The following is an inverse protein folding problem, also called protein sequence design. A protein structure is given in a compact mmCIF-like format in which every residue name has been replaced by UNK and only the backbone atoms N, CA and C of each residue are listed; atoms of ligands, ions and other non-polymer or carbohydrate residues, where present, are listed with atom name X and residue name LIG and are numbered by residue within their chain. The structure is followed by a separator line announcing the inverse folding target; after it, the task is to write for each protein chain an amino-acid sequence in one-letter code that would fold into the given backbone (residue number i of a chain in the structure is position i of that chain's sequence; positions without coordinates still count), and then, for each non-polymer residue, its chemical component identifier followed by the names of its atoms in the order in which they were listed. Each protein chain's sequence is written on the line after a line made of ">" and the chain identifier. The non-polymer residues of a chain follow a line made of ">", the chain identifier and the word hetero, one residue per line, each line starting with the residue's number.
data_IF_200612441106
#
_entry.id   IF_200612441106
#
_cell.length_a   1.000
_cell.length_b   1.000
_cell.length_c   1.000
_cell.angle_alpha   90.00
_cell.angle_beta   90.00
_cell.angle_gamma   90.00
#
_symmetry.space_group_name_H-M   'P 1'
#
loop_
_entity.id
_entity.type
_entity.pdbx_description
1 polymer ?
#
# COMPACT_ATOMS: atom_id res chain seq x y z
N UNK A 1 29.73 -63.17 -22.39
CA UNK A 1 28.17 -62.51 -21.09
C UNK A 1 28.78 -60.86 -21.23
N UNK A 2 28.27 -60.09 -22.49
CA UNK A 2 28.16 -58.62 -22.40
C UNK A 2 27.23 -58.32 -21.79
N UNK A 3 27.50 -57.07 -20.84
CA UNK A 3 26.58 -56.43 -19.75
C UNK A 3 26.13 -54.78 -21.03
N UNK A 4 25.16 -54.29 -21.73
CA UNK A 4 24.86 -53.21 -22.46
C UNK A 4 25.34 -52.02 -20.91
N UNK A 5 25.66 -50.36 -22.27
CA UNK A 5 25.40 -49.22 -21.23
C UNK A 5 24.49 -48.37 -20.97
N UNK A 6 24.31 -48.08 -19.99
CA UNK A 6 23.58 -47.04 -19.43
C UNK A 6 23.75 -45.98 -19.35
N UNK A 7 22.86 -44.80 -20.45
CA UNK A 7 23.46 -43.73 -20.30
C UNK A 7 22.98 -42.86 -19.24
N UNK A 8 23.79 -42.16 -18.46
CA UNK A 8 23.58 -41.11 -17.87
C UNK A 8 23.48 -39.63 -18.26
N UNK A 9 22.31 -39.08 -18.38
CA UNK A 9 22.43 -37.54 -18.81
C UNK A 9 22.71 -36.93 -17.97
N UNK A 10 23.64 -35.68 -18.35
CA UNK A 10 23.53 -34.98 -17.47
C UNK A 10 22.86 -33.54 -17.48
N UNK A 11 22.90 -33.33 -15.82
CA UNK A 11 22.02 -32.50 -15.35
C UNK A 11 23.10 -30.81 -14.68
N UNK A 12 22.69 -29.83 -15.87
CA UNK A 12 23.35 -29.14 -15.24
C UNK A 12 22.56 -27.77 -14.26
N UNK A 13 22.99 -27.83 -12.96
CA UNK A 13 22.39 -27.01 -12.30
C UNK A 13 22.73 -25.44 -12.31
N UNK A 14 21.97 -24.62 -12.67
CA UNK A 14 21.61 -23.65 -13.21
C UNK A 14 21.94 -22.86 -11.65
N UNK A 15 22.32 -22.19 -11.14
CA UNK A 15 22.19 -21.43 -9.57
C UNK A 15 21.62 -20.00 -10.38
N UNK A 16 20.40 -20.18 -9.80
CA UNK A 16 19.25 -19.03 -10.35
C UNK A 16 19.63 -18.48 -8.66
N UNK A 17 20.57 -17.18 -8.73
CA UNK A 17 20.45 -16.72 -7.62
C UNK A 17 19.11 -15.49 -7.29
N UNK A 18 18.74 -15.43 -6.34
CA UNK A 18 17.94 -13.86 -6.54
C UNK A 18 18.34 -12.68 -6.40
N UNK A 19 18.28 -12.14 -7.39
CA UNK A 19 18.41 -10.27 -8.08
C UNK A 19 17.70 -9.64 -6.88
N UNK A 20 18.50 -8.72 -6.65
CA UNK A 20 17.78 -7.86 -5.38
C UNK A 20 16.86 -6.48 -6.62
N UNK A 21 15.12 -6.83 -5.94
CA UNK A 21 14.46 -5.97 -6.43
C UNK A 21 14.98 -4.72 -6.44
N UNK A 22 15.46 -3.66 -7.30
CA UNK A 22 15.67 -2.19 -7.51
C UNK A 22 14.38 -1.39 -6.76
N UNK A 23 14.75 -0.74 -6.04
CA UNK A 23 14.42 0.98 -5.82
C UNK A 23 14.14 1.45 -7.07
N UNK A 24 13.07 1.93 -7.54
CA UNK A 24 12.72 2.97 -8.07
C UNK A 24 11.71 4.00 -7.93
N UNK A 25 11.94 4.69 -6.78
CA UNK A 25 11.16 5.99 -6.66
C UNK A 25 12.21 7.34 -7.03
N UNK A 26 11.84 7.45 -8.44
CA UNK A 26 12.41 8.88 -8.35
C UNK A 26 12.33 9.81 -7.87
N UNK A 27 12.74 10.23 -7.37
CA UNK A 27 12.31 11.86 -6.66
C UNK A 27 12.75 12.94 -7.42
N UNK A 28 11.86 13.35 -8.40
CA UNK A 28 12.27 14.48 -9.21
C UNK A 28 12.26 15.57 -8.13
N UNK A 29 13.42 16.12 -7.50
CA UNK A 29 13.75 17.44 -7.03
C UNK A 29 13.90 18.71 -7.36
N UNK A 30 13.26 19.76 -7.16
CA UNK A 30 12.76 21.03 -7.88
C UNK A 30 14.07 21.51 -7.34
N UNK A 31 14.40 22.62 -8.58
CA UNK A 31 15.42 24.02 -8.13
C UNK A 31 15.39 25.00 -7.97
N UNK A 32 15.21 26.16 -6.88
CA UNK A 32 14.45 26.88 -6.17
C UNK A 32 14.75 28.13 -7.16
N UNK A 33 13.57 28.89 -7.27
CA UNK A 33 13.97 30.44 -7.48
C UNK A 33 13.57 31.42 -6.31
N UNK A 34 14.14 32.42 -5.83
CA UNK A 34 13.85 32.87 -4.52
C UNK A 34 13.38 34.36 -4.80
N UNK A 35 12.54 35.24 -4.57
CA UNK A 35 12.55 36.64 -4.34
C UNK A 35 11.65 36.86 -3.13
N UNK A 36 11.16 38.24 -3.14
CA UNK A 36 11.28 38.76 -1.44
C UNK A 36 9.53 39.07 -1.32
N UNK A 37 9.26 39.31 0.50
CA UNK A 37 8.84 39.37 1.60
C UNK A 37 8.32 41.11 0.87
N UNK A 38 7.28 41.73 1.44
CA UNK A 38 6.23 41.68 3.15
C UNK A 38 5.25 41.80 2.91
N UNK A 39 4.67 41.47 4.38
CA UNK A 39 3.50 42.26 5.27
C UNK A 39 2.26 41.27 5.22
N UNK A 40 2.23 40.89 6.40
CA UNK A 40 0.73 41.47 7.26
C UNK A 40 -0.96 40.74 6.81
N UNK A 41 -0.93 39.56 7.26
CA UNK A 41 -2.72 39.33 7.78
C UNK A 41 -2.24 38.04 8.95
N UNK A 42 -2.84 38.34 10.16
CA UNK A 42 -2.95 37.12 10.90
C UNK A 42 -4.18 36.75 10.14
N UNK A 43 -4.42 35.48 10.01
CA UNK A 43 -5.27 34.18 9.69
C UNK A 43 -4.92 33.21 11.00
N UNK A 44 -5.79 33.06 11.71
CA UNK A 44 -6.00 31.88 12.67
C UNK A 44 -6.20 30.68 12.10
N UNK A 45 -4.92 29.90 12.29
CA UNK A 45 -4.91 28.77 11.84
C UNK A 45 -5.61 27.86 12.38
N UNK A 46 -6.68 27.21 11.95
CA UNK A 46 -7.65 26.20 12.55
C UNK A 46 -6.73 25.07 12.82
N UNK A 47 -6.71 24.78 14.06
CA UNK A 47 -5.86 23.67 15.02
C UNK A 47 -5.85 22.83 14.09
N UNK A 48 -4.64 21.82 13.98
CA UNK A 48 -4.48 20.82 13.28
C UNK A 48 -4.89 19.56 13.91
N UNK A 49 -5.15 18.89 12.88
CA UNK A 49 -5.83 17.05 12.97
C UNK A 49 -4.83 16.10 12.57
N UNK A 50 -3.48 16.77 12.66
CA UNK A 50 -2.16 16.07 12.38
C UNK A 50 -1.53 16.64 13.65
N UNK A 51 -1.69 15.37 14.98
CA UNK A 51 -0.66 15.28 15.85
C UNK A 51 0.71 14.93 15.58
N UNK A 52 0.88 14.88 14.44
CA UNK A 52 2.29 14.95 14.13
C UNK A 52 3.10 15.44 12.74
N UNK A 53 4.36 15.27 13.42
CA UNK A 53 5.07 16.54 12.36
C UNK A 53 5.13 15.11 10.91
N UNK A 54 5.53 15.59 9.69
CA UNK A 54 6.08 14.89 8.87
C UNK A 54 7.50 14.22 9.03
N UNK A 55 8.22 15.00 9.53
CA UNK A 55 9.40 13.83 10.27
C UNK A 55 8.98 12.45 11.02
N UNK A 56 7.76 13.34 12.11
CA UNK A 56 7.75 11.86 12.79
C UNK A 56 7.05 10.92 12.06
N UNK A 57 5.96 11.11 10.99
CA UNK A 57 5.35 10.39 10.19
C UNK A 57 6.07 9.64 9.38
N UNK A 58 6.85 10.14 9.39
CA UNK A 58 8.48 9.02 8.55
C UNK A 58 9.18 8.34 9.36
N UNK A 59 9.21 8.51 10.23
CA UNK A 59 10.09 8.17 11.67
C UNK A 59 8.94 6.68 12.10
N UNK A 60 7.74 6.69 11.99
CA UNK A 60 6.68 6.04 12.25
C UNK A 60 6.59 4.75 11.34
N UNK A 61 7.02 5.16 10.34
CA UNK A 61 6.68 4.41 8.48
C UNK A 61 8.08 3.59 8.84
N UNK A 62 9.17 4.52 9.13
CA UNK A 62 10.55 3.24 9.32
C UNK A 62 11.01 2.27 10.61
N UNK A 63 9.61 2.38 11.66
CA UNK A 63 9.69 1.83 12.59
C UNK A 63 9.14 0.57 12.18
N UNK A 64 7.80 1.23 11.34
CA UNK A 64 7.15 -0.13 11.11
C UNK A 64 7.72 -1.02 10.47
N UNK A 65 8.64 -0.60 9.09
CA UNK A 65 9.34 -1.19 8.39
C UNK A 65 10.28 -2.12 9.02
N UNK A 66 10.90 -1.21 10.23
CA UNK A 66 11.79 -2.19 10.63
C UNK A 66 11.88 -3.60 11.03
N UNK A 67 10.87 -3.79 12.39
CA UNK A 67 10.07 -5.07 12.84
C UNK A 67 8.86 -4.74 12.95
N UNK A 68 8.20 -6.41 13.28
CA UNK A 68 6.82 -6.20 13.65
C UNK A 68 6.23 -5.92 15.03
N UNK A 69 7.56 -5.31 16.34
CA UNK A 69 6.85 -5.05 16.95
C UNK A 69 6.35 -3.43 17.23
N UNK A 70 6.56 -2.84 16.28
CA UNK A 70 6.10 -1.93 15.77
C UNK A 70 4.60 -1.93 15.19
N UNK A 71 4.31 -2.87 15.22
CA UNK A 71 2.85 -3.08 13.71
C UNK A 71 1.85 -2.15 14.49
N UNK A 72 2.00 -1.58 16.00
CA UNK A 72 0.42 -0.63 16.08
C UNK A 72 0.61 0.58 15.71
N UNK A 73 2.04 1.00 15.00
CA UNK A 73 2.44 2.07 13.95
C UNK A 73 1.05 1.72 12.52
N UNK A 74 0.70 0.72 12.26
CA UNK A 74 -0.01 0.47 11.28
C UNK A 74 -1.57 1.77 11.09
N UNK A 75 -2.23 1.25 11.78
CA UNK A 75 -3.66 1.99 11.94
C UNK A 75 -3.35 3.87 12.10
N UNK A 76 -1.29 4.37 12.63
CA UNK A 76 -1.46 5.53 12.58
C UNK A 76 -1.31 6.47 11.46
N UNK A 77 -0.63 5.44 10.64
CA UNK A 77 -0.06 5.34 9.64
C UNK A 77 -1.66 5.38 8.48
N UNK A 78 -2.17 4.80 8.89
CA UNK A 78 -3.60 4.84 7.74
C UNK A 78 -4.14 5.93 8.33
N UNK A 79 -4.15 6.21 9.28
CA UNK A 79 -5.23 7.48 9.63
C UNK A 79 -4.80 8.85 8.29
N UNK A 80 -3.58 8.60 7.87
CA UNK A 80 -3.14 9.90 7.13
C UNK A 80 -3.39 9.85 5.54
N UNK A 81 -4.01 8.65 5.33
CA UNK A 81 -4.82 8.17 3.73
C UNK A 81 -5.82 8.69 3.54
N UNK A 82 -6.06 10.06 3.22
CA UNK A 82 -7.37 10.76 3.60
C UNK A 82 -7.40 12.11 3.07
N UNK A 83 -8.06 11.82 1.85
CA UNK A 83 -8.22 13.53 1.10
C UNK A 83 -8.13 14.52 1.86
N UNK A 84 -8.26 14.34 3.38
CA UNK A 84 -8.59 15.88 3.94
C UNK A 84 -6.82 16.46 4.20
N UNK A 85 -5.84 15.14 4.20
CA UNK A 85 -4.81 15.66 4.74
C UNK A 85 -4.17 16.66 3.87
N UNK A 86 -2.93 17.22 3.81
CA UNK A 86 -1.62 18.02 2.71
C UNK A 86 -1.29 16.62 2.10
N UNK A 87 -0.96 16.70 0.62
CA UNK A 87 -0.21 15.62 -0.16
C UNK A 87 0.37 14.94 0.48
N UNK A 88 1.90 15.72 1.06
CA UNK A 88 2.87 15.38 1.32
C UNK A 88 2.43 14.57 2.69
N UNK A 89 1.41 14.28 3.66
CA UNK A 89 1.66 13.42 4.31
C UNK A 89 0.77 11.94 4.15
N UNK A 90 0.21 12.32 3.18
CA UNK A 90 -0.79 11.36 2.18
C UNK A 90 0.56 10.13 1.47
N UNK A 91 1.32 11.01 0.91
CA UNK A 91 2.76 10.16 0.19
C UNK A 91 3.12 9.98 1.24
N UNK A 92 3.97 10.44 2.29
CA UNK A 92 4.97 9.54 3.07
C UNK A 92 4.57 8.23 4.49
N UNK A 93 3.15 8.78 4.01
CA UNK A 93 2.26 7.51 5.10
C UNK A 93 1.82 6.06 4.03
N UNK A 94 1.85 6.34 2.55
CA UNK A 94 1.01 5.48 1.60
C UNK A 94 2.63 4.51 1.06
N UNK A 95 3.72 5.61 0.77
CA UNK A 95 5.02 4.59 0.49
C UNK A 95 5.45 3.97 1.42
N UNK A 96 5.31 4.41 2.85
CA UNK A 96 5.59 3.22 3.99
C UNK A 96 5.20 2.16 4.31
N UNK A 97 2.99 1.72 4.25
CA UNK A 97 2.28 1.63 3.97
C UNK A 97 2.48 0.11 2.74
N UNK A 98 2.77 0.54 1.52
CA UNK A 98 3.13 0.10 0.54
C UNK A 98 4.30 -0.64 1.00
N UNK A 99 5.36 0.18 0.86
CA UNK A 99 6.93 -0.85 1.57
C UNK A 99 6.33 -2.26 2.75
N UNK A 100 5.31 -1.46 3.60
CA UNK A 100 5.29 -3.06 4.47
C UNK A 100 4.56 -3.75 3.73
N UNK A 101 3.37 -3.66 3.04
CA UNK A 101 2.15 -4.55 2.62
C UNK A 101 2.49 -5.32 1.40
N UNK A 102 3.29 -4.48 0.49
CA UNK A 102 4.10 -5.06 -1.19
C UNK A 102 4.59 -6.63 -0.18
N UNK A 103 5.56 -7.39 0.68
CA UNK A 103 6.03 -8.19 0.64
C UNK A 103 5.57 -9.51 1.26
N UNK A 104 4.30 -8.69 2.12
CA UNK A 104 2.97 -9.41 2.53
C UNK A 104 2.18 -10.24 2.40
N UNK A 105 1.32 -9.65 0.78
CA UNK A 105 0.48 -9.72 0.19
C UNK A 105 0.40 -11.17 0.05
N UNK A 106 1.44 -11.74 -0.37
CA UNK A 106 1.32 -13.16 -1.21
C UNK A 106 1.27 -14.47 -0.54
N UNK A 107 1.41 -13.89 1.17
CA UNK A 107 1.19 -14.63 2.74
C UNK A 107 -0.28 -14.24 3.35
N UNK A 108 -0.90 -13.40 3.05
CA UNK A 108 -2.37 -12.80 3.70
C UNK A 108 -2.80 -13.54 3.38
N UNK A 109 -4.40 -14.04 4.20
CA UNK A 109 -5.31 -15.06 3.76
C UNK A 109 -6.24 -14.16 2.73
N UNK A 110 -7.08 -14.83 1.83
CA UNK A 110 -8.23 -14.51 0.75
C UNK A 110 -8.96 -13.50 1.29
N UNK A 111 -10.03 -12.52 0.88
CA UNK A 111 -11.04 -11.83 1.77
C UNK A 111 -12.03 -12.72 1.98
N UNK A 112 -12.52 -13.84 1.34
CA UNK A 112 -13.31 -14.21 1.40
C UNK A 112 -13.40 -15.77 2.16
N UNK A 113 -11.97 -16.33 2.42
CA UNK A 113 -11.67 -17.81 3.75
C UNK A 113 -12.51 -17.45 4.85
N UNK A 114 -14.19 -18.43 5.36
CA UNK A 114 -14.68 -18.03 6.11
C UNK A 114 -13.13 -19.14 6.47
N UNK A 115 -12.88 -19.20 7.69
CA UNK A 115 -11.94 -19.44 8.29
C UNK A 115 -12.16 -21.69 8.96
N UNK A 116 -12.00 -22.15 7.64
CA UNK A 116 -12.07 -23.77 8.15
C UNK A 116 -10.94 -24.18 8.02
N UNK A 117 -9.98 -24.73 9.60
CA UNK A 117 -8.76 -25.36 9.70
C UNK A 117 -9.30 -25.61 10.89
N UNK A 118 -9.29 -26.76 10.92
CA UNK A 118 -9.22 -27.82 12.46
C UNK A 118 -7.94 -26.95 13.50
N UNK A 119 -8.36 -27.57 14.78
CA UNK A 119 -7.62 -26.86 15.63
C UNK A 119 -5.81 -27.75 15.43
N UNK A 120 -5.14 -26.60 15.09
CA UNK A 120 -3.92 -26.79 15.71
C UNK A 120 -3.44 -26.07 16.54
N UNK A 121 -2.14 -27.06 16.77
CA UNK A 121 -1.16 -26.15 18.30
C UNK A 121 -1.01 -24.37 18.11
N UNK A 122 -1.62 -24.04 19.34
CA UNK A 122 -2.33 -22.45 19.52
C UNK A 122 -0.64 -21.15 19.10
N UNK A 123 -0.03 -21.61 18.56
CA UNK A 123 0.87 -20.99 17.85
C UNK A 123 0.83 -20.59 16.41
N UNK A 124 0.07 -21.66 15.51
CA UNK A 124 -0.44 -21.20 14.45
C UNK A 124 -1.69 -20.60 14.22
N UNK A 125 -2.10 -20.40 15.38
CA UNK A 125 -3.43 -19.55 16.12
C UNK A 125 -3.36 -17.92 15.87
N UNK A 126 -2.16 -18.39 16.51
CA UNK A 126 -2.12 -16.23 16.87
C UNK A 126 -1.41 -15.86 15.33
N UNK A 127 -0.43 -16.75 14.88
CA UNK A 127 -0.48 -16.25 13.12
C UNK A 127 -1.62 -16.18 12.38
N UNK A 128 -2.37 -16.93 12.01
CA UNK A 128 -3.44 -16.76 11.54
C UNK A 128 -4.24 -15.67 12.14
N UNK A 129 -4.97 -15.40 13.47
CA UNK A 129 -5.23 -13.98 14.17
C UNK A 129 -4.74 -12.99 13.05
N UNK A 130 -3.42 -12.84 13.36
CA UNK A 130 -2.47 -11.52 12.82
C UNK A 130 -2.34 -11.41 11.72
N UNK A 131 -2.56 -12.26 10.78
CA UNK A 131 -2.42 -12.38 9.39
C UNK A 131 -3.89 -11.58 8.95
N UNK A 132 -5.02 -11.98 9.17
CA UNK A 132 -6.49 -11.95 9.85
C UNK A 132 -6.55 -10.39 9.60
N UNK A 133 -6.11 -9.81 10.58
CA UNK A 133 -5.73 -8.47 11.36
C UNK A 133 -5.20 -7.79 10.14
N UNK A 134 -4.16 -8.30 9.42
CA UNK A 134 -3.31 -7.62 8.50
C UNK A 134 -4.01 -7.72 7.23
N UNK A 135 -5.23 -8.59 6.83
CA UNK A 135 -5.85 -8.43 5.69
C UNK A 135 -6.72 -7.72 5.78
N UNK A 136 -7.28 -7.58 6.97
CA UNK A 136 -8.37 -6.48 7.30
C UNK A 136 -7.88 -4.80 7.32
N UNK A 137 -6.98 -4.45 7.67
CA UNK A 137 -6.14 -3.60 7.59
C UNK A 137 -5.63 -3.12 5.95
N UNK A 138 -5.32 -3.79 5.37
CA UNK A 138 -4.98 -4.01 3.71
C UNK A 138 -6.36 -3.41 2.87
N UNK A 139 -7.68 -4.32 3.16
CA UNK A 139 -8.82 -3.80 3.07
C UNK A 139 -9.17 -2.64 3.38
N UNK A 140 -9.01 -2.00 4.00
CA UNK A 140 -8.89 -0.49 4.61
C UNK A 140 -8.11 0.49 3.65
N UNK A 141 -6.87 0.22 3.91
CA UNK A 141 -6.04 0.76 3.18
C UNK A 141 -6.64 1.21 1.42
N UNK A 142 -6.67 -0.18 0.89
CA UNK A 142 -7.51 -0.02 -0.38
C UNK A 142 -8.70 0.91 -0.85
N UNK A 143 -9.61 0.54 0.69
CA UNK A 143 -11.00 1.40 0.54
C UNK A 143 -10.51 3.00 0.36
N UNK A 144 -9.94 3.49 1.17
CA UNK A 144 -9.31 5.12 1.46
C UNK A 144 -8.49 5.55 0.35
N UNK A 145 -7.24 4.88 -0.22
CA UNK A 145 -7.46 4.60 -1.51
C UNK A 145 -7.76 5.33 -3.09
N UNK A 146 -9.20 4.41 -2.68
CA UNK A 146 -10.30 4.59 -3.40
C UNK A 146 -10.76 5.82 -3.29
N UNK A 147 -11.43 6.25 -1.94
CA UNK A 147 -11.60 7.50 -1.45
C UNK A 147 -11.10 8.69 -2.12
N UNK A 148 -9.71 8.47 -1.84
CA UNK A 148 -8.73 9.54 -2.24
C UNK A 148 -8.78 9.85 -3.77
N UNK A 149 -9.26 8.77 -5.01
CA UNK A 149 -9.42 8.96 -5.88
C UNK A 149 -10.59 9.47 -6.45
N UNK A 150 -11.95 9.14 -6.09
CA UNK A 150 -13.39 9.22 -5.96
C UNK A 150 -13.41 10.85 -5.79
N UNK A 151 -12.41 11.25 -4.88
CA UNK A 151 -12.80 12.29 -4.45
C UNK A 151 -12.84 13.61 -5.06
N UNK A 152 -13.70 14.92 -4.86
CA UNK A 152 -13.92 16.15 -5.65
C UNK A 152 -12.89 16.89 -5.74
N UNK A 153 -11.83 16.61 -5.02
CA UNK A 153 -10.94 17.80 -4.69
C UNK A 153 -9.82 17.38 -4.84
N UNK A 154 -9.17 15.96 -4.87
CA UNK A 154 -7.21 15.55 -5.26
C UNK A 154 -6.98 16.26 -6.22
N UNK A 155 -5.82 16.74 -5.55
CA UNK A 155 -4.42 16.62 -6.38
C UNK A 155 -4.37 16.35 -7.42
N UNK A 156 -4.10 16.52 -8.19
CA UNK A 156 -4.16 15.81 -9.78
C UNK A 156 -2.80 15.00 -10.03
N UNK A 157 -2.18 15.36 -9.16
CA UNK A 157 -0.17 14.20 -9.10
C UNK A 157 -0.89 13.42 -7.95
N UNK A 158 -1.35 13.71 -6.51
CA UNK A 158 -1.99 12.93 -5.64
C UNK A 158 -2.58 11.92 -6.26
N UNK A 159 -3.66 12.02 -7.18
CA UNK A 159 -4.66 11.10 -7.87
C UNK A 159 -3.92 9.55 -8.50
N UNK A 160 -2.69 10.61 -9.54
CA UNK A 160 -2.37 9.51 -10.27
C UNK A 160 -1.09 8.86 -9.30
N UNK A 161 -0.95 8.74 -8.30
CA UNK A 161 0.62 8.24 -7.97
C UNK A 161 -0.35 7.73 -6.82
N UNK A 162 -1.50 7.45 -6.69
CA UNK A 162 -2.17 6.38 -5.94
C UNK A 162 -3.44 5.88 -6.83
N UNK A 163 -3.60 5.67 -8.21
CA UNK A 163 -3.99 5.09 -8.55
C UNK A 163 -2.63 4.14 -9.18
N UNK A 164 -1.62 4.55 -9.73
CA UNK A 164 -0.49 3.51 -9.58
C UNK A 164 -0.25 2.90 -8.78
N UNK A 165 -0.24 2.98 -6.91
CA UNK A 165 -0.08 2.36 -5.96
C UNK A 165 -1.19 1.44 -5.87
N UNK A 166 -2.83 1.57 -6.19
CA UNK A 166 -3.46 0.78 -6.30
C UNK A 166 -3.31 -0.14 -7.57
N UNK A 167 -2.90 0.23 -8.76
CA UNK A 167 -2.47 -0.88 -9.59
C UNK A 167 -1.42 -1.88 -8.98
N UNK A 168 -0.33 -1.22 -8.25
CA UNK A 168 0.84 -2.08 -7.94
C UNK A 168 0.25 -3.11 -7.46
N UNK A 169 -0.68 -2.74 -5.79
CA UNK A 169 -1.70 -3.76 -5.22
C UNK A 169 -2.56 -4.77 -5.67
N UNK A 170 -3.01 -4.03 -7.30
CA UNK A 170 -3.72 -5.27 -8.12
C UNK A 170 -2.69 -6.29 -9.12
N UNK A 171 -1.05 -5.87 -8.97
CA UNK A 171 -0.41 -6.89 -9.47
C UNK A 171 0.01 -7.27 -8.55
N UNK A 172 0.60 -6.87 -7.65
CA UNK A 172 1.07 -7.64 -6.31
C UNK A 172 0.54 -8.98 -5.70
N UNK A 173 -0.77 -8.85 -5.29
CA UNK A 173 -1.74 -9.51 -4.64
C UNK A 173 -1.85 -10.59 -4.93
N UNK A 174 -1.29 -11.59 -5.22
CA UNK A 174 -1.29 -12.95 -5.76
C UNK A 174 -0.09 -13.80 -6.56
N UNK A 175 0.60 -13.73 -6.34
CA UNK A 175 2.40 -14.50 -6.43
C UNK A 175 2.08 -14.07 -8.41
N UNK A 176 1.72 -12.84 -8.93
CA UNK A 176 1.71 -12.47 -10.16
C UNK A 176 0.30 -12.47 -10.99
N UNK A 177 -0.82 -12.85 -10.06
CA UNK A 177 -2.06 -13.10 -10.06
C UNK A 177 -2.87 -12.36 -9.90
N UNK A 178 -3.85 -11.65 -10.61
CA UNK A 178 -3.78 -10.19 -10.47
C UNK A 178 -5.49 -10.30 -9.80
N UNK A 179 -5.52 -9.29 -8.76
CA UNK A 179 -6.60 -9.26 -7.93
C UNK A 179 -7.52 -8.39 -8.49
N UNK A 180 -8.52 -9.43 -9.24
CA UNK A 180 -9.99 -8.95 -10.29
C UNK A 180 -10.65 -7.61 -8.81
N UNK A 181 -10.58 -8.05 -7.66
CA UNK A 181 -11.67 -7.68 -6.92
C UNK A 181 -11.53 -6.42 -6.76
N UNK A 182 -9.84 -6.07 -6.18
CA UNK A 182 -9.83 -4.74 -5.81
C UNK A 182 -10.04 -3.90 -7.19
N UNK A 183 -9.86 -4.27 -8.54
CA UNK A 183 -9.83 -3.77 -9.59
C UNK A 183 -11.25 -3.66 -10.35
N UNK A 184 -11.81 -4.49 -9.87
CA UNK A 184 -13.53 -4.49 -10.13
C UNK A 184 -14.32 -2.88 -9.13
N UNK A 185 -13.17 -2.88 -7.50
CA UNK A 185 -14.59 -2.19 -7.21
C UNK A 185 -13.93 -0.61 -7.27
N UNK A 186 -12.58 -0.75 -7.47
CA UNK A 186 -12.11 0.78 -8.62
C UNK A 186 -12.71 1.19 -9.26
N UNK A 187 -12.95 0.24 -10.42
CA UNK A 187 -13.90 0.72 -12.01
C UNK A 187 -15.23 1.06 -11.22
N UNK A 188 -16.10 0.19 -11.02
CA UNK A 188 -17.53 0.42 -10.17
C UNK A 188 -17.24 1.87 -9.46
N UNK A 189 -16.78 2.01 -8.69
CA UNK A 189 -16.36 3.48 -7.83
C UNK A 189 -16.16 4.64 -8.70
N UNK A 190 -15.60 4.52 -9.57
CA UNK A 190 -15.01 5.59 -10.35
C UNK A 190 -16.32 6.08 -11.05
N UNK A 191 -16.52 5.13 -11.83
CA UNK A 191 -18.17 5.13 -13.06
C UNK A 191 -19.31 6.03 -11.91
N UNK A 192 -19.58 5.32 -11.19
CA UNK A 192 -20.63 5.82 -9.60
C UNK A 192 -20.26 6.91 -9.66
N UNK A 193 -18.84 7.12 -9.16
CA UNK A 193 -18.78 8.90 -8.85
C UNK A 193 -18.72 9.93 -10.03
N UNK A 194 -18.92 9.53 -11.42
CA UNK A 194 -19.12 10.31 -12.60
C UNK A 194 -20.61 10.55 -12.73
N UNK A 195 -21.09 8.96 -12.65
CA UNK A 195 -22.96 9.21 -12.91
C UNK A 195 -23.19 10.10 -11.89
N UNK A 196 -22.87 10.93 -10.91
CA UNK A 196 -23.51 11.72 -10.25
C UNK A 196 -23.61 13.21 -10.53
N UNK A 197 -23.94 13.53 -11.92
CA UNK A 197 -24.43 15.26 -12.26
C UNK A 197 -25.70 15.27 -12.00
N UNK A 198 -25.99 16.17 -11.08
CA UNK A 198 -27.45 17.25 -11.59
C UNK A 198 -29.15 17.13 -11.08
N UNK A 199 -29.54 16.26 -10.00
CA UNK A 199 -30.94 16.19 -9.85
C UNK A 199 -31.15 17.57 -8.68
N UNK A 200 -31.05 18.67 -9.13
CA UNK A 200 -31.59 19.70 -8.49
C UNK A 200 -32.56 20.53 -9.79
N UNK A 201 -33.83 20.33 -9.18
CA UNK A 201 -34.90 20.71 -9.98
C UNK A 201 -35.80 21.21 -8.71
#
# INVERSE_FOLDING_TARGET
>A
KPKTPLLLVSAAAYAVLPSPVSCKFILRSTAAAKMASPAGRNQKSRKSKSKHSLKELKALGQQLLSSRSHVNNLPLLLNFISPEFPPQYVLESLLSLQSFFTPLLPQLPPSSSKAHSAPSKGDDDAEVIYRTWLRSKFDHLVSSLIDIVISPQPDPTLREVVLDAIMEFVKAGNRGKFHSAIYHRLIHNIVSSEVSPHLHL
#
